data_IF_587832270792
#
_entry.id   IF_587832270792
#
_cell.length_a   1.000
_cell.length_b   1.000
_cell.length_c   1.000
_cell.angle_alpha   90.00
_cell.angle_beta   90.00
_cell.angle_gamma   90.00
#
_symmetry.space_group_name_H-M   'P 1'
#
loop_
_entity.id
_entity.type
_entity.pdbx_description
1 polymer ?
#
# COMPACT_ATOMS: atom_id res chain seq x y z
N UNK A 1 5.62 -26.79 19.58
CA UNK A 1 6.40 -25.61 19.67
C UNK A 1 5.64 -24.56 20.83
N UNK A 2 6.70 -23.61 21.44
CA UNK A 2 5.58 -23.35 22.17
C UNK A 2 5.23 -21.62 21.48
N UNK A 3 4.20 -21.72 21.66
CA UNK A 3 3.61 -20.55 20.67
C UNK A 3 3.79 -18.96 21.76
N UNK A 4 3.78 -17.70 20.96
CA UNK A 4 3.98 -16.70 21.33
C UNK A 4 3.04 -16.18 21.83
N UNK A 5 3.13 -15.16 22.78
CA UNK A 5 1.94 -14.13 23.33
C UNK A 5 1.82 -12.52 22.25
N UNK A 6 0.78 -12.75 21.83
CA UNK A 6 0.94 -11.61 20.67
C UNK A 6 0.22 -9.97 21.04
N UNK A 7 0.42 -9.21 20.60
CA UNK A 7 -0.45 -7.80 20.91
C UNK A 7 -0.90 -7.50 19.29
N UNK A 8 -1.68 -6.89 18.68
CA UNK A 8 -2.11 -6.28 17.82
C UNK A 8 -2.73 -4.62 18.33
N UNK A 9 -1.86 -4.07 18.05
CA UNK A 9 -1.87 -2.05 18.32
C UNK A 9 -2.55 -1.96 16.97
N UNK A 10 -4.46 -1.25 16.96
CA UNK A 10 -4.73 -1.03 16.22
C UNK A 10 -5.69 -2.11 15.35
N UNK A 11 -6.03 -3.32 16.61
CA UNK A 11 -6.47 -4.48 16.27
C UNK A 11 -8.01 -4.52 15.08
N UNK A 12 -8.81 -3.25 15.57
CA UNK A 12 -9.53 -2.64 14.71
C UNK A 12 -9.93 -2.17 13.37
N UNK A 13 -8.47 -1.74 12.87
CA UNK A 13 -8.38 -1.54 12.28
C UNK A 13 -7.94 -2.49 10.57
N UNK A 14 -8.00 -1.73 9.79
CA UNK A 14 -8.15 -2.60 8.12
C UNK A 14 -7.05 -3.29 8.17
N UNK A 15 -5.92 -2.81 8.56
CA UNK A 15 -4.40 -3.30 8.40
C UNK A 15 -4.58 -4.68 10.00
N UNK A 16 -5.01 -4.20 11.30
CA UNK A 16 -5.33 -4.65 11.87
C UNK A 16 -6.28 -6.57 12.30
N UNK A 17 -7.18 -6.09 11.15
CA UNK A 17 -7.72 -6.93 11.48
C UNK A 17 -7.01 -8.20 10.08
N UNK A 18 -6.37 -7.61 9.30
CA UNK A 18 -5.61 -8.33 7.98
C UNK A 18 -4.57 -9.50 9.01
N UNK A 19 -4.15 -8.71 10.02
CA UNK A 19 -2.79 -9.00 10.81
C UNK A 19 -3.59 -10.30 11.35
N UNK A 20 -4.63 -10.67 11.67
CA UNK A 20 -5.09 -11.19 12.76
C UNK A 20 -5.93 -12.21 12.16
N UNK A 21 -6.09 -11.88 10.54
CA UNK A 21 -6.63 -13.19 9.77
C UNK A 21 -5.69 -13.54 9.07
N UNK A 22 -4.31 -13.23 8.72
CA UNK A 22 -3.05 -13.81 8.41
C UNK A 22 -2.38 -14.62 9.25
N UNK A 23 -2.43 -13.88 10.44
CA UNK A 23 -2.20 -15.08 11.69
C UNK A 23 -2.80 -16.14 11.94
N UNK A 24 -4.16 -16.21 12.21
CA UNK A 24 -5.19 -17.39 11.70
C UNK A 24 -4.89 -18.62 10.55
N UNK A 25 -4.62 -17.87 8.79
CA UNK A 25 -4.69 -18.53 7.91
C UNK A 25 -3.08 -19.47 7.84
N UNK A 26 -2.38 -18.47 8.36
CA UNK A 26 -0.84 -19.24 8.17
C UNK A 26 -0.61 -20.37 9.52
N UNK A 27 -1.36 -20.53 10.58
CA UNK A 27 -1.40 -20.54 11.66
C UNK A 27 -0.30 -20.98 12.31
N UNK A 28 0.05 -19.36 12.22
CA UNK A 28 0.86 -18.84 13.12
C UNK A 28 1.06 -19.27 14.24
N UNK A 29 2.13 -19.48 15.63
CA UNK A 29 1.97 -20.11 16.96
C UNK A 29 1.49 -19.14 17.87
N UNK A 30 0.24 -19.00 18.22
CA UNK A 30 -0.26 -17.69 18.99
C UNK A 30 -1.06 -19.02 20.24
N UNK A 31 0.27 -18.42 21.20
CA UNK A 31 -0.06 -19.00 23.13
C UNK A 31 -1.43 -17.92 23.49
N UNK A 32 -1.63 -17.00 23.17
CA UNK A 32 -2.40 -16.46 23.97
C UNK A 32 -2.40 -14.32 23.01
N UNK A 33 -3.37 -13.72 22.58
CA UNK A 33 -4.20 -12.65 21.58
C UNK A 33 -4.41 -11.40 22.66
N UNK A 34 -3.88 -10.57 22.63
CA UNK A 34 -4.20 -8.98 23.03
C UNK A 34 -4.47 -8.11 22.14
N UNK A 35 -5.77 -7.98 21.44
CA UNK A 35 -6.06 -6.98 20.52
C UNK A 35 -6.30 -5.42 21.16
N UNK A 36 -5.52 -4.61 20.36
CA UNK A 36 -5.53 -3.65 21.46
C UNK A 36 -5.81 -2.32 20.54
N UNK A 37 -6.46 -1.42 20.75
CA UNK A 37 -6.69 0.11 20.23
C UNK A 37 -7.00 1.06 20.97
N UNK A 38 -7.75 2.00 20.28
CA UNK A 38 -8.08 3.63 21.49
C UNK A 38 -8.91 3.35 22.39
N UNK A 39 -9.27 4.16 22.63
CA UNK A 39 -10.64 4.22 23.85
C UNK A 39 -11.71 3.90 23.58
N UNK A 40 -11.83 4.77 22.26
CA UNK A 40 -13.17 4.57 21.43
C UNK A 40 -13.59 3.12 20.83
N UNK A 41 -12.59 2.21 20.70
CA UNK A 41 -12.59 0.42 20.36
C UNK A 41 -12.83 -0.38 21.25
N UNK A 42 -12.48 0.43 22.88
CA UNK A 42 -12.21 -0.57 24.03
C UNK A 42 -13.01 -1.01 24.02
N UNK A 43 -13.11 -2.17 24.72
CA UNK A 43 -14.84 -3.22 24.95
C UNK A 43 -15.41 -3.94 23.65
N UNK A 44 -15.06 -2.97 22.05
CA UNK A 44 -15.61 -4.04 21.32
C UNK A 44 -14.65 -5.48 21.22
N UNK A 45 -15.48 -6.49 20.36
CA UNK A 45 -14.79 -7.65 20.07
C UNK A 45 -14.27 -7.89 19.15
N UNK A 46 -13.15 -8.45 18.85
CA UNK A 46 -12.37 -9.08 17.39
C UNK A 46 -12.47 -10.31 17.83
N UNK A 47 -12.71 -11.18 16.09
CA UNK A 47 -12.64 -12.68 16.30
C UNK A 47 -11.32 -12.84 15.90
N UNK A 48 -10.86 -13.99 16.51
CA UNK A 48 -10.00 -14.75 15.98
C UNK A 48 -9.76 -16.33 16.34
N UNK A 49 -9.68 -17.18 15.18
CA UNK A 49 -10.49 -18.59 15.37
C UNK A 49 -11.27 -18.29 15.67
N UNK A 50 -12.21 -19.29 16.23
CA UNK A 50 -13.19 -19.69 16.70
C UNK A 50 -13.66 -18.71 17.80
N UNK A 51 -12.68 -18.05 18.78
CA UNK A 51 -13.05 -17.47 19.81
C UNK A 51 -13.12 -15.77 19.72
N UNK A 52 -13.50 -15.10 20.86
CA UNK A 52 -14.07 -13.13 20.75
C UNK A 52 -13.26 -12.59 21.98
N UNK A 53 -12.23 -12.18 21.30
CA UNK A 53 -11.39 -11.49 22.16
C UNK A 53 -11.83 -9.74 22.32
N UNK A 54 -11.59 -9.23 23.72
CA UNK A 54 -12.29 -8.02 24.03
C UNK A 54 -10.86 -7.21 23.39
N UNK A 55 -11.01 -6.03 22.85
CA UNK A 55 -10.47 -4.87 22.59
C UNK A 55 -9.75 -4.36 23.76
N UNK A 56 -8.59 -4.02 24.18
CA UNK A 56 -8.26 -3.67 25.23
C UNK A 56 -7.70 -2.22 24.91
N UNK A 57 -7.82 -1.39 26.04
CA UNK A 57 -7.19 0.59 25.57
C UNK A 57 -5.35 0.21 25.65
N UNK A 58 -5.48 0.73 24.71
CA UNK A 58 -3.62 0.63 24.41
C UNK A 58 -3.45 1.97 26.03
N UNK A 59 -2.37 1.64 26.90
CA UNK A 59 -1.45 2.41 28.07
C UNK A 59 -0.42 1.48 28.16
N UNK A 60 0.57 2.11 28.84
CA UNK A 60 1.35 1.36 29.26
C UNK A 60 1.98 -0.33 29.41
N UNK A 61 0.79 -0.33 30.06
CA UNK A 61 0.85 -2.03 31.08
C UNK A 61 0.52 -2.75 29.67
N UNK A 62 0.25 -2.19 28.85
CA UNK A 62 -0.58 -2.89 27.69
C UNK A 62 0.69 -3.84 26.90
N UNK A 63 2.12 -3.95 27.10
CA UNK A 63 2.94 -4.64 26.41
C UNK A 63 3.41 -5.96 27.70
N UNK A 64 3.16 -5.99 28.53
CA UNK A 64 3.31 -6.57 29.68
C UNK A 64 3.61 -8.06 29.52
N UNK A 65 4.28 -8.95 29.56
CA UNK A 65 4.36 -10.57 28.81
C UNK A 65 4.26 -10.85 27.49
N UNK A 66 4.27 -9.61 26.42
CA UNK A 66 4.41 -9.83 25.07
C UNK A 66 5.52 -10.49 24.45
N UNK A 67 5.35 -11.49 23.54
CA UNK A 67 6.50 -11.69 22.87
C UNK A 67 6.39 -11.17 21.67
N UNK A 68 5.59 -10.92 20.69
CA UNK A 68 5.34 -10.06 19.75
C UNK A 68 4.34 -9.28 19.62
N UNK A 69 4.54 -7.68 19.25
CA UNK A 69 3.68 -6.46 19.37
C UNK A 69 3.21 -6.08 17.54
N UNK A 70 2.58 -6.31 17.09
CA UNK A 70 2.27 -5.33 15.25
C UNK A 70 1.66 -4.10 15.53
N UNK A 71 2.22 -3.36 15.44
CA UNK A 71 1.92 -2.25 15.59
C UNK A 71 1.34 -1.31 14.12
N UNK A 72 0.28 -1.36 14.19
CA UNK A 72 -1.03 -0.91 12.75
C UNK A 72 -1.84 0.44 13.33
N UNK A 73 -1.49 1.13 14.01
CA UNK A 73 -2.53 2.35 14.58
C UNK A 73 -1.73 3.68 14.11
N UNK A 74 -1.23 4.49 13.63
CA UNK A 74 -0.67 5.26 12.89
C UNK A 74 1.06 5.44 13.51
N UNK A 75 1.66 6.65 12.94
CA UNK A 75 2.97 7.06 13.50
C UNK A 75 2.85 7.84 14.80
N UNK A 76 1.68 8.51 14.69
CA UNK A 76 1.72 8.82 16.44
C UNK A 76 1.74 7.81 17.54
N UNK A 77 0.74 7.38 17.48
CA UNK A 77 0.32 6.32 18.41
C UNK A 77 2.15 5.10 18.41
N UNK A 78 2.71 4.54 17.10
CA UNK A 78 3.81 3.80 16.90
C UNK A 78 4.97 4.94 17.56
N UNK A 79 5.26 6.29 17.45
CA UNK A 79 6.55 7.09 18.09
C UNK A 79 6.19 7.02 19.55
N UNK A 80 4.78 7.09 20.18
CA UNK A 80 4.62 6.95 21.56
C UNK A 80 4.87 5.96 22.49
N UNK A 81 4.73 4.22 21.89
CA UNK A 81 4.18 3.56 22.70
C UNK A 81 5.62 2.23 21.99
N UNK A 82 6.12 2.59 20.80
CA UNK A 82 6.89 1.48 20.54
C UNK A 82 8.45 1.44 21.49
N UNK A 83 8.50 2.22 21.64
CA UNK A 83 9.48 2.48 22.99
C UNK A 83 9.10 2.04 24.38
N UNK A 84 7.63 2.26 24.52
CA UNK A 84 7.31 1.40 25.93
C UNK A 84 7.24 -0.43 25.62
N UNK A 85 6.97 -0.49 24.53
CA UNK A 85 6.79 -2.11 24.13
C UNK A 85 7.95 -2.50 24.25
N UNK A 86 8.89 -2.11 23.32
CA UNK A 86 10.54 -2.70 23.75
C UNK A 86 10.97 -2.69 24.91
N UNK A 87 10.63 -1.43 26.09
CA UNK A 87 11.21 -1.39 27.29
C UNK A 87 10.91 -2.82 28.16
N UNK A 88 9.61 -3.17 27.72
CA UNK A 88 8.18 -4.20 28.07
C UNK A 88 8.89 -5.95 27.24
N UNK A 89 10.52 -5.67 26.50
CA UNK A 89 11.05 -7.09 26.06
C UNK A 89 10.12 -7.45 24.95
N UNK A 90 9.02 -7.05 24.61
CA UNK A 90 8.33 -7.20 23.21
C UNK A 90 8.82 -6.74 21.78
N UNK A 91 9.07 -7.87 21.09
CA UNK A 91 9.64 -7.29 19.94
C UNK A 91 8.80 -6.72 18.69
N UNK A 92 8.58 -6.22 18.46
CA UNK A 92 8.09 -4.87 17.42
C UNK A 92 8.25 -5.01 16.23
N UNK A 93 6.91 -5.20 15.51
CA UNK A 93 6.74 -5.08 13.97
C UNK A 93 6.01 -3.98 14.06
N UNK A 94 6.83 -3.02 13.53
CA UNK A 94 5.54 -1.65 13.09
C UNK A 94 5.72 -0.92 11.22
N UNK A 95 4.21 -0.96 11.28
CA UNK A 95 3.54 -0.95 9.92
C UNK A 95 3.69 1.10 9.77
N UNK A 96 4.13 1.68 10.64
CA UNK A 96 4.58 2.97 10.72
C UNK A 96 5.58 3.36 9.98
N UNK A 97 5.56 5.00 9.49
CA UNK A 97 6.76 5.58 8.43
C UNK A 97 7.54 5.67 9.94
N UNK A 98 7.50 6.07 10.89
CA UNK A 98 8.31 6.47 11.80
C UNK A 98 9.18 6.35 12.10
N UNK A 99 10.12 4.63 12.27
CA UNK A 99 11.55 4.27 12.05
C UNK A 99 12.01 3.83 11.13
N UNK A 100 11.21 3.27 9.68
CA UNK A 100 12.16 3.12 8.87
C UNK A 100 12.90 3.25 8.26
N UNK A 101 13.36 4.51 8.09
CA UNK A 101 14.39 5.02 8.11
C UNK A 101 15.89 5.25 9.21
N UNK A 102 15.24 4.71 10.71
CA UNK A 102 16.14 5.30 11.15
C UNK A 102 17.97 3.86 11.03
N UNK A 103 18.91 4.30 11.28
CA UNK A 103 19.83 2.98 10.87
C UNK A 103 19.72 1.87 11.29
N UNK A 104 19.25 2.00 12.88
CA UNK A 104 19.44 0.84 13.72
C UNK A 104 18.18 -0.10 13.71
N UNK A 105 17.37 0.37 12.88
CA UNK A 105 15.93 -0.41 12.40
C UNK A 105 16.02 -1.22 11.23
N UNK A 106 15.97 -2.53 11.14
CA UNK A 106 16.01 -3.04 9.73
C UNK A 106 14.40 -2.69 9.33
N UNK A 107 14.55 -2.45 7.96
CA UNK A 107 12.93 -2.52 6.91
C UNK A 107 13.83 -3.66 6.16
N UNK A 108 11.88 -4.16 6.21
CA UNK A 108 12.03 -5.94 5.69
C UNK A 108 11.07 -6.49 4.90
N UNK A 109 11.65 -6.82 3.63
CA UNK A 109 10.96 -7.84 2.92
C UNK A 109 11.44 -8.92 3.00
N UNK A 110 10.77 -10.18 3.52
CA UNK A 110 11.56 -11.22 3.94
C UNK A 110 12.17 -11.92 2.49
N UNK A 111 11.12 -11.69 1.31
CA UNK A 111 11.55 -12.10 -0.29
C UNK A 111 12.91 -11.51 -0.88
N UNK A 112 13.55 -10.62 0.46
CA UNK A 112 14.47 -9.60 -0.48
C UNK A 112 15.70 -9.86 0.47
N UNK A 113 15.42 -9.14 1.95
CA UNK A 113 16.45 -9.35 2.86
C UNK A 113 16.37 -9.64 4.27
N UNK A 114 15.89 -11.00 4.24
CA UNK A 114 15.43 -10.97 5.54
C UNK A 114 16.18 -11.28 6.28
N UNK A 115 17.96 -11.92 6.35
CA UNK A 115 18.38 -11.58 7.42
C UNK A 115 18.94 -10.64 7.65
N UNK A 116 18.43 -9.45 7.27
CA UNK A 116 18.29 -7.93 8.01
C UNK A 116 17.37 -8.15 9.44
N UNK A 117 16.39 -8.93 9.36
CA UNK A 117 15.49 -8.99 10.51
C UNK A 117 16.53 -9.18 11.82
N UNK A 118 17.52 -10.56 11.55
CA UNK A 118 18.36 -10.91 12.58
C UNK A 118 19.38 -9.69 13.09
N UNK A 119 19.31 -7.94 12.42
CA UNK A 119 20.01 -7.42 13.38
C UNK A 119 19.08 -6.34 14.09
N UNK A 120 17.92 -6.73 14.09
CA UNK A 120 17.16 -5.89 14.88
C UNK A 120 17.52 -5.69 16.64
N UNK A 121 17.01 -4.76 17.06
CA UNK A 121 17.25 -4.57 18.58
C UNK A 121 16.21 -4.18 19.55
N UNK A 122 14.67 -5.64 19.10
CA UNK A 122 13.56 -4.96 19.75
C UNK A 122 12.29 -4.03 18.88
N UNK A 123 13.50 -4.16 17.77
CA UNK A 123 12.49 -3.18 16.44
C UNK A 123 12.61 -4.03 15.21
N UNK A 124 11.34 -3.46 14.67
CA UNK A 124 11.51 -4.32 12.68
C UNK A 124 10.43 -3.42 12.11
N UNK A 125 11.31 -2.55 11.10
CA UNK A 125 9.70 -1.75 10.27
C UNK A 125 9.31 -2.61 9.43
N UNK A 126 8.55 -2.89 9.55
CA UNK A 126 7.26 -2.83 8.28
C UNK A 126 7.40 -1.83 6.92
N UNK A 127 7.82 -2.15 5.50
CA UNK A 127 8.39 -0.96 4.72
C UNK A 127 6.92 -0.18 4.12
N UNK A 128 6.30 0.85 3.67
CA UNK A 128 5.47 1.21 2.56
C UNK A 128 4.64 0.10 1.49
N UNK A 129 3.71 0.26 1.68
CA UNK A 129 2.96 -0.81 0.55
C UNK A 129 3.24 -0.67 -0.91
N UNK A 130 3.60 0.56 -1.27
CA UNK A 130 3.56 0.42 -2.73
C UNK A 130 5.50 0.53 -3.05
N UNK A 131 6.36 0.49 -1.80
CA UNK A 131 7.55 0.35 -2.20
C UNK A 131 7.39 -1.11 -2.05
N UNK A 132 6.72 -2.26 -1.10
CA UNK A 132 6.65 -3.41 -1.01
C UNK A 132 6.41 -4.11 -2.17
N UNK A 133 4.93 -3.84 -3.02
CA UNK A 133 4.69 -4.49 -3.61
C UNK A 133 5.68 -3.94 -5.06
N UNK A 134 6.20 -2.88 -5.13
CA UNK A 134 7.13 -2.73 -6.35
C UNK A 134 8.48 -3.48 -6.65
N UNK A 135 8.64 -3.20 -5.22
CA UNK A 135 10.18 -4.21 -4.92
C UNK A 135 10.04 -5.95 -5.13
N UNK A 136 8.85 -6.42 -4.87
CA UNK A 136 8.78 -7.79 -5.44
C UNK A 136 8.72 -7.95 -6.72
N UNK A 137 8.88 -7.40 -7.58
CA UNK A 137 8.87 -7.77 -9.06
C UNK A 137 10.33 -6.88 -9.54
N UNK A 138 11.18 -5.44 -8.75
CA UNK A 138 11.57 -4.95 -9.29
C UNK A 138 13.34 -5.62 -8.82
N UNK A 139 13.18 -5.92 -7.71
CA UNK A 139 14.27 -6.77 -6.92
C UNK A 139 15.03 -8.13 -7.89
N UNK A 140 13.94 -9.41 -8.24
CA UNK A 140 14.14 -10.17 -8.84
C UNK A 140 14.71 -10.04 -10.00
N UNK A 141 14.83 -8.79 -11.00
CA UNK A 141 15.92 -8.46 -12.01
C UNK A 141 17.04 -7.70 -11.51
N UNK A 142 16.82 -6.82 -10.62
CA UNK A 142 17.95 -5.89 -10.23
C UNK A 142 19.12 -6.94 -9.82
N UNK A 143 18.97 -7.80 -9.11
CA UNK A 143 19.54 -9.60 -8.98
C UNK A 143 20.02 -9.74 -10.35
N UNK A 144 19.37 -9.97 -11.59
CA UNK A 144 20.08 -10.39 -12.42
C UNK A 144 20.94 -9.41 -13.28
N UNK A 145 20.44 -7.85 -13.42
CA UNK A 145 20.22 -6.86 -14.18
C UNK A 145 21.12 -6.02 -14.18
N UNK A 146 21.13 -5.72 -12.45
CA UNK A 146 21.87 -4.44 -11.82
C UNK A 146 20.91 -3.38 -12.30
N UNK A 147 19.88 -3.02 -11.45
CA UNK A 147 18.66 -2.02 -11.37
C UNK A 147 19.72 -0.43 -11.20
N UNK A 148 19.46 0.40 -12.46
CA UNK A 148 20.19 1.63 -12.05
C UNK A 148 19.17 3.27 -11.21
N UNK A 149 18.30 2.94 -12.42
CA UNK A 149 16.98 3.82 -12.11
C UNK A 149 15.68 3.92 -12.59
N UNK A 150 14.68 4.41 -12.37
CA UNK A 150 13.50 3.56 -12.36
C UNK A 150 12.64 5.40 -12.63
N UNK A 151 11.84 5.65 -13.61
CA UNK A 151 10.43 6.11 -13.55
C UNK A 151 9.35 5.17 -13.34
N UNK A 152 8.34 5.87 -12.42
CA UNK A 152 7.14 5.17 -11.59
C UNK A 152 5.67 5.92 -11.51
N UNK A 153 4.99 5.18 -11.86
CA UNK A 153 3.64 5.98 -11.06
C UNK A 153 3.00 4.63 -10.50
N UNK A 154 2.37 5.04 -9.29
CA UNK A 154 1.44 4.49 -8.66
C UNK A 154 -0.24 4.53 -8.60
N UNK A 155 -0.91 3.69 -8.55
CA UNK A 155 -2.16 3.20 -8.69
C UNK A 155 -3.27 3.27 -7.63
N UNK A 156 -2.72 3.99 -6.22
CA UNK A 156 -3.36 3.67 -5.48
C UNK A 156 -4.66 3.93 -4.44
N UNK A 157 -5.33 2.30 -4.08
CA UNK A 157 -6.51 2.03 -4.08
C UNK A 157 -6.62 2.90 -2.04
N UNK A 158 -8.28 3.37 -2.43
CA UNK A 158 -8.30 4.26 -1.15
C UNK A 158 -8.24 3.42 0.27
N UNK A 159 -8.08 2.18 0.27
CA UNK A 159 -8.10 1.57 1.25
C UNK A 159 -7.01 1.79 1.99
N UNK A 160 -5.82 1.91 1.62
CA UNK A 160 -4.47 2.56 1.90
C UNK A 160 -4.26 3.89 3.07
N UNK A 161 -5.59 4.91 2.84
CA UNK A 161 -5.95 5.69 3.71
C UNK A 161 -6.76 5.51 4.97
N UNK A 162 -6.92 4.01 4.95
CA UNK A 162 -7.87 3.14 5.88
C UNK A 162 -9.51 3.34 5.84
N UNK A 163 -10.07 2.71 6.73
CA UNK A 163 -11.57 2.61 6.72
C UNK A 163 -12.62 3.84 6.22
N UNK A 164 -12.28 4.68 6.87
CA UNK A 164 -12.73 6.21 6.56
C UNK A 164 -12.89 6.72 5.43
N UNK A 165 -11.90 5.93 4.59
CA UNK A 165 -11.73 6.75 2.87
C UNK A 165 -12.36 5.25 2.10
N UNK A 166 -12.31 4.48 2.60
CA UNK A 166 -13.17 3.02 1.77
C UNK A 166 -14.90 3.66 1.81
N UNK A 167 -15.12 3.88 3.03
CA UNK A 167 -16.60 4.44 3.34
C UNK A 167 -16.92 6.01 2.18
N UNK A 168 -16.25 6.33 2.23
CA UNK A 168 -15.94 8.08 1.51
C UNK A 168 -16.42 7.46 -0.16
N UNK A 169 -15.38 6.71 -0.53
CA UNK A 169 -15.58 6.58 -2.08
C UNK A 169 -17.11 5.28 -2.42
N UNK A 170 -17.42 4.49 -1.08
CA UNK A 170 -18.83 4.28 -1.13
C UNK A 170 -19.58 4.88 -1.26
N UNK A 171 -19.82 5.86 -0.33
CA UNK A 171 -20.75 6.96 -0.23
C UNK A 171 -20.67 7.80 -1.49
N UNK A 172 -19.60 8.33 -2.12
CA UNK A 172 -19.81 8.98 -3.61
C UNK A 172 -20.17 8.22 -4.69
N UNK A 173 -20.17 7.44 -5.07
CA UNK A 173 -20.16 6.26 -5.68
C UNK A 173 -21.71 6.17 -5.70
N UNK A 174 -22.51 5.95 -4.15
CA UNK A 174 -23.66 5.78 -4.15
C UNK A 174 -24.47 7.04 -4.58
N UNK A 175 -24.04 7.68 -4.12
CA UNK A 175 -24.87 9.44 -4.11
C UNK A 175 -24.74 9.51 -5.91
N UNK A 176 -23.96 9.72 -6.65
CA UNK A 176 -23.60 9.78 -7.88
C UNK A 176 -24.68 8.70 -8.33
N UNK A 177 -25.21 7.68 -8.57
CA UNK A 177 -25.84 6.93 -8.78
C UNK A 177 -27.36 6.78 -8.62
N UNK A 178 -27.49 7.81 -7.51
CA UNK A 178 -28.85 7.70 -7.11
C UNK A 178 -29.66 9.41 -7.97
N UNK A 179 -28.74 10.37 -8.12
CA UNK A 179 -28.97 11.28 -8.92
C UNK A 179 -27.98 11.93 -9.96
N UNK A 180 -28.30 11.56 -11.07
CA UNK A 180 -27.45 11.41 -12.22
C UNK A 180 -27.85 13.14 -12.55
N UNK A 181 -28.39 13.87 -12.29
CA UNK A 181 -28.96 15.12 -12.79
C UNK A 181 -28.58 16.52 -11.37
N UNK A 182 -29.08 15.88 -10.23
CA UNK A 182 -28.64 17.20 -9.36
C UNK A 182 -26.96 17.47 -9.07
N UNK A 183 -26.69 17.03 -9.32
CA UNK A 183 -25.36 17.10 -9.57
C UNK A 183 -25.03 18.42 -10.35
N UNK A 184 -25.73 18.39 -11.43
CA UNK A 184 -25.29 19.37 -13.13
C UNK A 184 -25.23 20.82 -12.66
N UNK A 185 -26.48 21.72 -11.38
CA UNK A 185 -26.91 22.69 -11.37
C UNK A 185 -26.32 23.43 -10.38
N UNK A 186 -25.27 23.19 -9.49
CA UNK A 186 -24.71 24.02 -8.56
C UNK A 186 -23.27 24.39 -8.33
N UNK A 187 -22.59 23.99 -9.58
CA UNK A 187 -21.37 24.75 -9.40
C UNK A 187 -20.44 25.47 -10.70
N UNK A 188 -20.94 26.32 -11.71
CA UNK A 188 -20.56 27.11 -12.46
C UNK A 188 -21.19 28.64 -12.06
N UNK A 189 -20.45 29.32 -11.33
CA UNK A 189 -20.58 30.85 -11.22
C UNK A 189 -20.66 31.19 -13.07
N UNK A 190 -21.66 32.26 -12.99
CA UNK A 190 -22.54 32.38 -14.39
C UNK A 190 -21.22 33.45 -14.84
N UNK A 191 -20.11 32.66 -15.96
CA UNK A 191 -19.56 33.27 -16.55
C UNK A 191 -20.17 34.20 -17.67
N UNK A 192 -19.93 35.39 -18.38
CA UNK A 192 -21.03 36.49 -18.86
C UNK A 192 -20.92 35.66 -20.27
N UNK A 193 -22.63 35.07 -20.57
CA UNK A 193 -22.90 34.41 -21.90
C UNK A 193 -21.88 35.47 -23.39
N UNK A 194 -21.19 35.02 -23.74
CA UNK A 194 -20.54 34.89 -25.28
C UNK A 194 -21.93 34.60 -26.33
N UNK A 195 -22.56 35.64 -27.17
CA UNK A 195 -23.43 35.58 -28.42
C UNK A 195 -22.91 35.32 -28.97
N UNK A 196 -23.06 33.16 -28.85
CA UNK A 196 -22.85 32.72 -30.24
C UNK A 196 -23.70 32.44 -31.45
N UNK A 197 -23.58 32.65 -32.75
CA UNK A 197 -24.25 32.87 -33.38
C UNK A 197 -24.74 31.10 -33.93
N UNK A 198 -25.80 31.53 -34.75
CA UNK A 198 -26.90 30.48 -35.23
C UNK A 198 -26.07 29.07 -35.83
N UNK A 199 -24.89 29.26 -36.85
CA UNK A 199 -24.28 28.41 -37.49
C UNK A 199 -23.68 27.09 -36.74
N UNK A 200 -23.37 26.78 -35.42
CA UNK A 200 -22.36 25.84 -35.33
C UNK A 200 -23.41 24.47 -34.57
N UNK A 201 -24.56 24.38 -35.12
CA UNK A 201 -24.85 23.22 -34.65
C UNK A 201 -24.32 21.69 -35.55
N UNK A 202 -23.42 21.66 -35.29
CA UNK A 202 -23.41 20.05 -35.35
C UNK A 202 -23.32 19.31 -34.56
N UNK A 203 -24.13 18.52 -34.49
CA UNK A 203 -24.75 17.49 -33.42
C UNK A 203 -23.88 16.13 -32.88
N UNK A 204 -23.50 17.46 -32.07
CA UNK A 204 -22.73 16.07 -30.90
C UNK A 204 -23.63 15.87 -30.03
N UNK A 205 -24.12 14.52 -29.38
CA UNK A 205 -24.61 14.34 -28.34
C UNK A 205 -23.96 14.78 -27.26
N UNK A 206 -24.88 15.80 -26.34
CA UNK A 206 -24.71 16.22 -24.85
C UNK A 206 -23.76 15.51 -24.10
N UNK A 207 -22.58 15.77 -23.78
CA UNK A 207 -21.57 15.75 -23.30
C UNK A 207 -22.29 15.20 -21.63
N UNK A 208 -22.59 14.20 -21.08
CA UNK A 208 -22.88 13.84 -19.71
C UNK A 208 -22.04 14.41 -19.35
N UNK A 209 -22.17 15.07 -18.26
CA UNK A 209 -20.97 15.84 -17.34
C UNK A 209 -21.70 15.15 -15.80
N UNK A 210 -20.94 14.39 -15.45
CA UNK A 210 -20.82 13.43 -14.41
C UNK A 210 -20.00 14.60 -13.55
N UNK A 211 -21.30 15.25 -12.77
CA UNK A 211 -20.40 16.06 -11.67
C UNK A 211 -20.44 15.23 -10.40
N UNK A 212 -19.42 14.85 -10.29
CA UNK A 212 -18.90 14.14 -8.79
C UNK A 212 -19.35 15.52 -7.79
N UNK A 213 -20.25 15.25 -6.54
CA UNK A 213 -20.52 15.98 -5.52
C UNK A 213 -19.55 16.77 -5.02
N UNK A 214 -20.24 18.02 -4.56
CA UNK A 214 -19.23 19.09 -4.35
C UNK A 214 -18.30 18.98 -3.65
N UNK A 215 -17.37 19.83 -2.89
CA UNK A 215 -16.59 19.35 -2.25
C UNK A 215 -16.26 19.13 -1.07
N UNK A 216 -17.65 19.51 -0.78
CA UNK A 216 -18.38 19.26 0.79
C UNK A 216 -18.45 17.94 1.15
N UNK A 217 -18.69 16.84 0.50
CA UNK A 217 -18.64 15.95 0.41
C UNK A 217 -17.38 15.15 0.75
N UNK A 218 -16.05 15.85 0.33
CA UNK A 218 -14.43 14.93 0.69
C UNK A 218 -14.27 15.24 1.98
N UNK A 219 -14.11 14.52 2.60
CA UNK A 219 -13.41 14.05 4.12
C UNK A 219 -12.23 13.90 4.35
N UNK A 220 -11.89 13.01 3.58
CA UNK A 220 -10.73 12.14 3.57
C UNK A 220 -9.66 12.81 2.62
N UNK A 221 -10.06 12.88 1.24
CA UNK A 221 -8.83 13.68 0.42
C UNK A 221 -9.73 15.00 -0.20
N UNK A 222 -8.27 15.83 -0.41
CA UNK A 222 -9.03 17.01 -0.97
C UNK A 222 -9.85 17.76 -1.89
N UNK A 223 -10.63 16.29 -2.46
CA UNK A 223 -11.13 16.32 -3.81
C UNK A 223 -12.26 15.32 -3.91
N UNK A 224 -13.29 15.29 -4.68
CA UNK A 224 -13.43 14.00 -4.10
C UNK A 224 -12.93 12.79 -5.76
N UNK A 225 -13.34 11.81 -5.30
CA UNK A 225 -12.39 10.37 -5.71
C UNK A 225 -13.40 9.63 -6.26
N UNK A 226 -14.44 9.27 -5.84
CA UNK A 226 -15.22 8.87 -7.30
C UNK A 226 -15.03 9.58 -8.14
N UNK A 227 -14.71 8.64 -9.51
CA UNK A 227 -14.79 8.87 -10.79
C UNK A 227 -13.63 9.87 -11.14
N UNK A 228 -12.43 10.12 -10.54
CA UNK A 228 -11.88 11.08 -9.96
C UNK A 228 -9.85 10.51 -9.93
N UNK A 229 -8.98 11.11 -10.55
CA UNK A 229 -8.02 10.69 -9.96
C UNK A 229 -7.35 11.84 -9.33
N UNK A 230 -6.51 11.27 -8.34
CA UNK A 230 -5.69 12.28 -7.65
C UNK A 230 -4.37 11.85 -7.03
N UNK A 231 -3.72 12.74 -8.28
CA UNK A 231 -1.85 13.21 -7.97
C UNK A 231 -1.66 13.65 -6.69
N UNK A 232 -1.86 12.88 -6.04
CA UNK A 232 -1.54 13.79 -4.46
C UNK A 232 -2.01 12.21 -3.27
N UNK A 233 -0.70 11.84 -3.14
CA UNK A 233 -0.40 10.92 -1.69
C UNK A 233 0.23 11.58 -0.79
N UNK A 234 -0.17 11.46 0.32
CA UNK A 234 0.67 12.07 1.79
C UNK A 234 0.88 13.36 1.22
N UNK A 235 1.31 14.30 2.11
CA UNK A 235 1.71 15.65 2.38
C UNK A 235 3.06 15.73 1.31
N UNK A 236 2.77 17.36 0.66
CA UNK A 236 3.70 17.80 -0.22
C UNK A 236 4.97 18.32 -0.11
N UNK A 237 6.79 18.34 -0.39
CA UNK A 237 7.53 18.70 0.20
C UNK A 237 8.02 19.88 -0.99
N UNK A 238 8.76 21.18 -0.19
CA UNK A 238 9.25 21.70 -0.95
C UNK A 238 9.98 21.53 -2.15
N UNK A 239 10.40 20.02 -2.70
CA UNK A 239 10.60 19.83 -4.10
C UNK A 239 9.79 19.20 -4.83
N UNK A 240 8.44 19.59 -4.77
CA UNK A 240 7.09 19.68 -5.45
C UNK A 240 6.86 18.11 -5.64
N UNK A 241 7.82 17.04 -4.66
CA UNK A 241 7.40 15.73 -4.51
C UNK A 241 6.29 15.67 -2.89
N UNK A 242 5.96 14.64 -3.07
CA UNK A 242 4.82 14.00 -1.76
C UNK A 242 5.63 13.26 -0.92
N UNK A 243 5.48 13.01 0.34
CA UNK A 243 6.40 12.38 1.29
C UNK A 243 6.32 10.79 0.87
N UNK A 244 5.01 10.43 0.56
CA UNK A 244 4.85 9.03 -0.46
C UNK A 244 5.80 8.67 -1.13
N UNK A 245 5.85 10.01 -2.22
CA UNK A 245 6.83 9.56 -3.70
C UNK A 245 8.11 9.33 -3.03
N UNK A 246 8.59 10.16 -2.12
CA UNK A 246 10.11 9.88 -1.35
C UNK A 246 10.10 8.45 -0.93
N UNK A 247 9.17 7.98 0.11
CA UNK A 247 9.01 6.83 0.39
C UNK A 247 9.96 5.42 -0.62
N UNK A 248 9.21 6.07 -1.44
CA UNK A 248 9.54 4.84 -2.40
C UNK A 248 10.81 4.64 -3.28
N UNK A 249 11.24 5.77 -3.05
CA UNK A 249 13.19 6.28 -3.58
C UNK A 249 13.94 5.65 -2.12
N UNK A 250 13.64 6.17 -1.26
CA UNK A 250 14.59 5.68 0.20
C UNK A 250 14.41 4.90 0.82
N UNK A 251 13.77 4.14 0.79
CA UNK A 251 13.13 2.56 1.79
C UNK A 251 13.42 1.30 0.60
N UNK A 252 13.79 2.14 -0.76
CA UNK A 252 14.25 1.02 -1.92
C UNK A 252 15.72 0.61 -1.96
N UNK A 253 16.29 1.80 -1.34
CA UNK A 253 17.27 2.34 -0.94
C UNK A 253 17.98 1.60 -0.15
N UNK A 254 17.23 1.37 1.01
CA UNK A 254 17.58 0.44 2.07
C UNK A 254 17.69 -0.95 2.35
N UNK A 255 16.61 -1.31 1.82
CA UNK A 255 15.97 -2.89 1.54
C UNK A 255 16.81 -3.00 0.43
N UNK A 256 16.85 -2.72 -0.69
CA UNK A 256 18.04 -3.53 -2.19
C UNK A 256 19.38 -3.27 -1.23
N UNK A 257 19.80 -2.27 -0.24
CA UNK A 257 21.23 -2.42 -0.04
C UNK A 257 21.81 -1.32 -1.24
N UNK A 258 20.99 -0.56 -2.05
CA UNK A 258 21.35 0.14 -2.93
C UNK A 258 21.28 1.74 -2.55
N UNK A 259 22.56 2.08 -2.18
CA UNK A 259 22.79 3.62 -1.99
C UNK A 259 22.70 4.66 -3.03
N UNK A 260 22.73 3.82 -4.15
CA UNK A 260 22.74 5.06 -5.83
C UNK A 260 21.87 4.31 -6.51
N UNK A 261 20.40 4.21 -5.48
CA UNK A 261 19.14 3.64 -6.88
C UNK A 261 18.82 5.32 -6.54
N UNK A 262 18.19 5.20 -8.06
CA UNK A 262 16.99 6.66 -8.04
C UNK A 262 15.68 5.96 -8.77
N UNK A 263 15.15 7.10 -8.03
CA UNK A 263 13.65 6.82 -8.69
C UNK A 263 12.91 8.36 -8.99
N UNK A 264 12.24 8.25 -9.86
CA UNK A 264 11.16 9.65 -9.95
C UNK A 264 9.95 8.70 -9.75
N UNK A 265 9.22 9.26 -9.13
CA UNK A 265 7.77 8.75 -8.93
C UNK A 265 6.82 9.46 -8.69
N UNK A 266 5.28 9.24 -9.31
CA UNK A 266 4.21 10.20 -9.39
C UNK A 266 3.27 9.00 -8.58
N UNK A 267 2.96 9.68 -7.44
CA UNK A 267 2.09 8.76 -6.57
C UNK A 267 0.24 9.18 -6.97
N UNK A 268 -0.59 8.25 -7.31
CA UNK A 268 -1.86 8.49 -7.54
C UNK A 268 -3.01 7.59 -6.63
N UNK A 269 -3.93 8.64 -6.10
CA UNK A 269 -5.02 8.12 -5.26
C UNK A 269 -6.19 7.53 -6.63
N UNK A 270 -6.81 6.69 -6.67
CA UNK A 270 -7.76 6.07 -7.62
C UNK A 270 -8.66 5.68 -6.94
N UNK A 271 -9.74 5.64 -7.46
CA UNK A 271 -11.24 5.18 -7.17
C UNK A 271 -11.08 3.37 -6.99
N UNK A 272 -10.67 2.99 -6.36
CA UNK A 272 -10.52 1.47 -6.32
C UNK A 272 -10.19 1.09 -4.55
N UNK A 273 -11.04 0.08 -4.55
CA UNK A 273 -11.29 0.07 -3.01
C UNK A 273 -10.11 -1.05 -2.58
N UNK A 274 -9.37 -1.90 -2.84
CA UNK A 274 -8.77 -2.69 -2.64
C UNK A 274 -7.34 -2.90 -3.86
N UNK A 275 -6.11 -3.54 -3.65
CA UNK A 275 -4.96 -3.44 -4.38
C UNK A 275 -4.08 -2.33 -4.90
N UNK A 276 -2.96 -2.31 -4.69
CA UNK A 276 -2.02 -1.15 -5.52
C UNK A 276 -1.41 -1.37 -6.84
N UNK A 277 -1.10 -0.67 -7.53
CA UNK A 277 -0.55 -1.27 -9.16
C UNK A 277 0.20 -0.14 -9.59
N UNK A 278 1.43 -0.36 -9.83
CA UNK A 278 2.79 0.54 -10.45
C UNK A 278 3.19 0.40 -11.70
N UNK A 279 2.82 1.42 -12.18
CA UNK A 279 3.79 1.28 -13.51
C UNK A 279 5.46 1.73 -13.55
N UNK A 280 6.50 0.76 -13.76
CA UNK A 280 7.46 0.92 -13.98
C UNK A 280 8.21 0.67 -15.00
N UNK A 281 9.09 2.03 -15.41
CA UNK A 281 9.72 1.95 -16.26
C UNK A 281 11.49 1.83 -15.66
N UNK A 282 12.07 0.81 -15.78
CA UNK A 282 13.90 0.45 -15.26
C UNK A 282 14.70 0.47 -16.00
N UNK A 283 15.51 0.88 -15.84
CA UNK A 283 17.23 1.14 -17.10
C UNK A 283 17.84 0.58 -15.68
N UNK A 284 18.86 -0.87 -16.49
CA UNK A 284 19.41 -1.68 -15.72
C UNK A 284 21.27 -1.42 -16.49
N UNK A 285 22.02 -2.44 -15.74
CA UNK A 285 23.26 -1.68 -15.65
C UNK A 285 23.95 -2.70 -16.94
N UNK A 286 23.21 -4.14 -16.92
CA UNK A 286 23.52 -5.36 -17.93
C UNK A 286 22.42 -4.96 -18.76
N UNK A 287 22.58 -5.61 -20.36
CA UNK A 287 21.50 -5.66 -21.22
C UNK A 287 20.82 -7.07 -20.51
N UNK A 288 19.77 -6.47 -20.79
CA UNK A 288 18.19 -7.23 -21.20
C UNK A 288 17.41 -7.72 -21.77
N UNK A 289 16.83 -8.78 -22.00
CA UNK A 289 15.38 -9.44 -22.56
C UNK A 289 14.39 -9.51 -21.81
N UNK A 290 13.42 -9.45 -22.66
CA UNK A 290 11.86 -9.64 -22.09
C UNK A 290 11.78 -11.21 -21.77
N UNK A 291 12.10 -11.71 -22.74
CA UNK A 291 11.76 -13.55 -22.41
C UNK A 291 13.16 -14.31 -21.15
N UNK A 292 13.75 -13.15 -20.93
CA UNK A 292 14.85 -13.66 -19.45
C UNK A 292 14.13 -12.66 -18.60
N UNK A 293 13.78 -11.54 -18.31
CA UNK A 293 13.05 -10.83 -17.05
C UNK A 293 11.71 -12.15 -16.90
N UNK A 294 11.01 -12.44 -17.91
CA UNK A 294 9.81 -13.00 -18.06
C UNK A 294 10.32 -14.51 -17.06
N UNK A 295 11.58 -15.76 -17.59
CA UNK A 295 11.64 -16.12 -16.55
C UNK A 295 12.49 -15.60 -15.07
N UNK A 296 12.82 -14.74 -14.75
CA UNK A 296 13.14 -14.56 -13.73
C UNK A 296 11.94 -13.96 -12.79
N UNK A 297 10.79 -13.67 -13.38
CA UNK A 297 9.96 -12.99 -12.61
C UNK A 297 8.94 -14.02 -12.55
N UNK A 298 8.98 -15.06 -12.93
CA UNK A 298 7.92 -16.51 -12.72
C UNK A 298 8.24 -17.04 -11.92
N UNK A 299 9.78 -17.14 -11.42
CA UNK A 299 10.77 -18.16 -10.33
C UNK A 299 10.96 -17.08 -9.13
N UNK A 300 10.34 -15.91 -8.87
CA UNK A 300 10.44 -14.91 -7.89
C UNK A 300 9.41 -15.57 -6.85
N UNK A 301 9.41 -15.82 -5.40
CA UNK A 301 8.97 -15.95 -4.60
C UNK A 301 7.91 -14.70 -4.34
N UNK A 302 6.50 -15.21 -4.10
CA UNK A 302 5.31 -14.07 -3.84
C UNK A 302 5.07 -13.06 -5.18
N UNK A 303 5.58 -13.53 -5.60
CA UNK A 303 5.18 -13.15 -6.92
C UNK A 303 4.87 -13.97 -8.08
N UNK A 304 3.44 -13.90 -8.82
CA UNK A 304 2.74 -14.35 -10.25
C UNK A 304 3.16 -13.59 -11.34
N UNK A 305 3.46 -14.54 -12.04
CA UNK A 305 3.82 -13.47 -14.09
C UNK A 305 2.31 -13.77 -14.89
N UNK A 306 1.42 -12.82 -14.87
CA UNK A 306 0.25 -12.76 -15.28
C UNK A 306 0.40 -11.91 -16.97
N UNK A 307 1.50 -12.63 -17.64
CA UNK A 307 1.52 -11.74 -18.88
C UNK A 307 1.33 -12.57 -20.57
N UNK A 308 -0.18 -12.40 -20.72
CA UNK A 308 -0.48 -12.81 -21.92
C UNK A 308 -1.32 -12.09 -22.46
N UNK A 309 -0.73 -10.82 -23.21
CA UNK A 309 -1.79 -9.16 -23.29
C UNK A 309 -2.68 -9.49 -24.42
N UNK A 310 -2.26 -10.96 -24.86
CA UNK A 310 -3.29 -10.97 -26.63
C UNK A 310 -4.07 -11.45 -26.32
N UNK A 311 -4.53 -12.19 -24.86
CA UNK A 311 -5.57 -12.70 -24.23
C UNK A 311 -6.20 -12.13 -23.16
N UNK A 312 -5.60 -10.64 -23.66
CA UNK A 312 -6.51 -9.92 -22.15
C UNK A 312 -5.91 -9.92 -20.42
N UNK A 313 -5.23 -10.99 -20.33
CA UNK A 313 -4.36 -11.53 -19.36
C UNK A 313 -3.04 -10.38 -18.53
N UNK A 314 -3.66 -9.84 -17.98
CA UNK A 314 -2.68 -9.25 -16.98
C UNK A 314 -3.46 -8.62 -15.75
N UNK A 315 -2.11 -8.25 -14.86
CA UNK A 315 -2.50 -7.93 -13.28
C UNK A 315 -3.24 -6.65 -13.20
N UNK A 316 -4.52 -7.16 -12.56
CA UNK A 316 -5.27 -6.22 -12.46
C UNK A 316 -5.45 -5.83 -10.46
N UNK A 317 -6.02 -4.52 -10.19
CA UNK A 317 -6.72 -4.71 -8.77
C UNK A 317 -7.76 -5.61 -8.16
N UNK A 318 -8.73 -6.29 -8.85
CA UNK A 318 -9.50 -7.03 -8.98
C UNK A 318 -8.73 -8.31 -8.88
N UNK A 319 -8.07 -8.49 -9.44
CA UNK A 319 -7.20 -10.02 -9.50
C UNK A 319 -6.43 -10.42 -8.40
N UNK A 320 -5.68 -9.56 -7.54
CA UNK A 320 -5.16 -9.42 -6.69
C UNK A 320 -5.72 -9.45 -5.36
N UNK A 321 -7.10 -8.46 -5.21
CA UNK A 321 -7.11 -8.17 -4.06
C UNK A 321 -7.56 -9.73 -2.94
N UNK A 322 -7.29 -9.83 -1.63
CA UNK A 322 -7.21 -10.78 -0.68
C UNK A 322 -6.52 -12.03 -1.56
N UNK A 323 -4.95 -11.80 -2.16
CA UNK A 323 -4.40 -12.68 -2.47
C UNK A 323 -2.96 -12.35 -2.05
N UNK A 324 -2.01 -13.48 -1.37
CA UNK A 324 -0.56 -13.40 -0.88
C UNK A 324 0.17 -12.64 -1.82
N UNK A 325 0.33 -13.11 -3.08
CA UNK A 325 1.09 -13.04 -4.18
C UNK A 325 1.11 -11.86 -4.59
N UNK A 326 1.81 -11.17 -5.08
CA UNK A 326 1.91 -10.10 -6.21
C UNK A 326 1.57 -10.39 -7.82
N UNK A 327 1.09 -9.97 -8.60
CA UNK A 327 1.06 -9.98 -10.05
C UNK A 327 1.84 -9.12 -10.50
N UNK A 328 2.79 -9.56 -11.26
CA UNK A 328 3.43 -8.92 -12.51
C UNK A 328 3.15 -9.17 -13.95
N UNK A 329 3.33 -8.38 -14.96
CA UNK A 329 2.92 -8.50 -16.60
C UNK A 329 3.26 -7.41 -17.43
N UNK A 330 2.60 -7.36 -18.27
CA UNK A 330 3.39 -6.14 -19.54
C UNK A 330 4.55 -5.77 -19.52
N UNK A 331 5.62 -7.06 -19.43
CA UNK A 331 6.48 -6.79 -19.76
C UNK A 331 7.44 -6.57 -21.29
N UNK A 332 8.01 -5.64 -21.14
CA UNK A 332 8.37 -5.21 -22.63
C UNK A 332 9.41 -4.42 -22.65
N UNK A 333 10.73 -4.29 -23.39
CA UNK A 333 10.99 -3.76 -23.77
C UNK A 333 10.97 -2.51 -23.39
N UNK A 334 11.79 -0.96 -22.96
CA UNK A 334 11.35 0.02 -22.46
C UNK A 334 11.78 1.17 -24.06
N UNK A 335 10.75 1.59 -23.89
CA UNK A 335 11.20 2.43 -25.44
C UNK A 335 12.19 3.82 -25.23
N UNK A 336 12.72 4.26 -24.00
CA UNK A 336 12.95 5.55 -23.36
C UNK A 336 14.35 5.20 -22.84
N UNK A 337 14.92 4.07 -22.70
CA UNK A 337 15.92 3.54 -21.67
C UNK A 337 17.05 2.65 -22.97
N UNK A 338 17.84 2.61 -22.47
CA UNK A 338 18.70 1.76 -23.46
C UNK A 338 18.83 0.55 -21.81
N UNK A 339 18.94 -0.74 -22.60
CA UNK A 339 18.64 -1.35 -21.64
C UNK A 339 17.60 -1.24 -20.43
N UNK A 340 16.60 -1.26 -20.97
CA UNK A 340 15.53 -1.08 -20.01
C UNK A 340 14.05 -1.49 -20.35
N UNK A 341 13.34 -1.90 -19.56
CA UNK A 341 12.11 -3.12 -19.30
C UNK A 341 11.31 -1.69 -18.84
N UNK A 342 10.07 -1.81 -19.13
CA UNK A 342 8.61 -1.71 -18.82
C UNK A 342 7.73 -2.82 -18.45
N UNK A 343 7.42 -2.52 -17.24
CA UNK A 343 6.56 -4.08 -16.51
C UNK A 343 5.06 -2.94 -15.77
N UNK A 344 4.76 -3.62 -14.79
CA UNK A 344 3.15 -3.52 -14.57
C UNK A 344 2.96 -4.14 -13.21
N UNK A 345 2.76 -3.97 -11.83
CA UNK A 345 2.79 -4.82 -11.30
C UNK A 345 1.34 -4.09 -10.04
N UNK A 346 1.13 -5.07 -9.95
CA UNK A 346 -0.31 -5.09 -8.43
C UNK A 346 -0.25 -6.18 -8.09
N UNK A 347 -0.48 -5.72 -6.17
CA UNK A 347 -0.55 -6.27 -5.33
C UNK A 347 -1.57 -5.76 -3.92
N UNK A 348 -2.01 -6.72 -3.23
CA UNK A 348 -2.74 -6.23 -1.88
C UNK A 348 -1.98 -5.61 -0.86
N UNK A 349 -1.89 -4.39 -0.97
CA UNK A 349 -1.51 -3.22 0.12
C UNK A 349 -2.06 -3.54 1.66
N UNK A 350 -2.95 -4.27 1.85
CA UNK A 350 -2.94 -4.44 2.75
C UNK A 350 -2.84 -6.08 3.46
N UNK A 351 -1.89 -6.95 2.64
CA UNK A 351 -0.92 -8.00 2.62
C UNK A 351 0.64 -7.81 2.29
N UNK A 352 0.46 -8.03 1.16
CA UNK A 352 1.60 -7.90 1.03
C UNK A 352 2.41 -6.62 1.12
N UNK A 353 1.66 -5.64 1.27
CA UNK A 353 1.67 -4.50 1.44
C UNK A 353 1.84 -3.89 2.93
N UNK A 354 1.05 -5.25 3.65
CA UNK A 354 1.61 -4.75 5.25
C UNK A 354 1.36 -5.85 6.18
N UNK A 355 -0.35 -6.65 6.15
CA UNK A 355 -0.06 -7.51 7.63
C UNK A 355 1.05 -9.02 6.89
N UNK A 356 -0.10 -9.59 5.66
CA UNK A 356 1.26 -10.69 5.09
C UNK A 356 2.78 -10.26 5.31
N UNK A 357 3.35 -9.05 5.33
CA UNK A 357 4.87 -8.84 4.90
C UNK A 357 5.24 -8.95 6.66
N UNK A 358 3.95 -7.75 7.33
CA UNK A 358 4.47 -7.81 9.10
C UNK A 358 4.35 -9.74 9.73
N UNK A 359 3.27 -10.41 8.89
CA UNK A 359 3.43 -11.82 9.53
C UNK A 359 4.61 -13.00 8.86
N UNK A 360 5.21 -12.53 8.02
CA UNK A 360 5.92 -13.50 7.24
C UNK A 360 7.65 -12.67 7.98
N UNK A 361 7.47 -11.56 8.59
CA UNK A 361 8.70 -10.76 9.86
C UNK A 361 8.90 -11.59 10.95
N UNK A 362 7.60 -11.97 11.34
CA UNK A 362 7.69 -12.88 12.28
C UNK A 362 7.43 -14.38 12.03
N UNK A 363 7.45 -14.58 11.31
CA UNK A 363 8.16 -16.06 10.85
C UNK A 363 9.52 -16.63 10.73
N UNK A 364 10.50 -15.28 10.51
CA UNK A 364 11.86 -15.19 10.22
C UNK A 364 12.44 -15.50 11.86
N UNK A 365 11.47 -15.64 12.81
CA UNK A 365 12.68 -15.14 14.02
C UNK A 365 12.09 -16.36 15.12
#
# INVERSE_FOLDING_TARGET
MKGYHIAVVGATGAVGAEVLRVLEERSFPVASLRPIASARSAGKAVRFREESFPVQELGNRSFDKIDIAFFSAGGETSRKYVPVACQADALVIDNSAVFRMESHVPLVIPEINAEDARRHRGLIANPNCTTAIMLMALYPLHRVFGVRRIFAASYQAVSGSGARAINELARQVKDAARDPQSSSRRSLGEAPRAKLTPQSRASHPPSRRYSVASSEAATVYPHPIAFNLLPHVDSFLESGYTKEEMKIQDESRKIMHLPEFRASVTCVRVPVYRAHSVAVSAQFEHPVSVERAREVLAKAPGLELVDEPKKNRYPMPLSVAGKDNCQVGRVRMDCAFENGLSFWVSGDQLLKGAALNAVQIAELL
#
